data_IF_507153272975
#
_entry.id   IF_507153272975
#
_cell.length_a   1.000
_cell.length_b   1.000
_cell.length_c   1.000
_cell.angle_alpha   90.00
_cell.angle_beta   90.00
_cell.angle_gamma   90.00
#
_symmetry.space_group_name_H-M   'P 1'
#
loop_
_entity.id
_entity.type
_entity.pdbx_description
1 polymer ?
#
# COMPACT_ATOMS: atom_id res chain seq x y z
N UNK A 1 -1.21 4.40 10.99
CA UNK A 1 -2.03 3.51 10.08
C UNK A 1 -2.85 2.77 11.15
N UNK A 2 -3.75 3.02 11.58
CA UNK A 2 -3.96 2.71 13.18
C UNK A 2 -5.11 1.29 13.03
N UNK A 3 -5.21 0.59 11.88
CA UNK A 3 -6.79 -0.27 11.69
C UNK A 3 -5.84 -1.03 10.56
N UNK A 4 -4.91 -1.57 10.00
CA UNK A 4 -4.33 -2.21 9.55
C UNK A 4 -3.50 -3.07 10.39
N UNK A 5 -3.97 -4.91 10.42
CA UNK A 5 -2.94 -5.94 10.79
C UNK A 5 -0.97 -5.95 10.15
N UNK A 6 -1.04 -6.95 10.68
CA UNK A 6 0.24 -7.42 10.39
C UNK A 6 0.77 -8.05 9.00
N UNK A 7 -0.51 -8.10 8.14
CA UNK A 7 -0.57 -8.48 7.12
C UNK A 7 -1.27 -7.24 6.15
N UNK A 8 -1.26 -6.25 6.38
CA UNK A 8 -2.18 -4.87 5.54
C UNK A 8 -2.90 -5.14 5.50
N UNK A 9 -4.19 -5.83 6.02
CA UNK A 9 -5.58 -6.10 5.99
C UNK A 9 -6.36 -5.30 6.95
N UNK A 10 -7.39 -4.51 6.46
CA UNK A 10 -8.22 -3.79 7.62
C UNK A 10 -8.68 -4.63 8.73
N UNK A 11 -8.59 -4.52 9.95
CA UNK A 11 -9.46 -5.31 10.98
C UNK A 11 -10.96 -5.26 10.91
N UNK A 12 -12.06 -6.53 11.12
CA UNK A 12 -13.27 -6.30 11.51
C UNK A 12 -13.57 -5.38 12.07
N UNK A 13 -15.10 -4.83 12.14
CA UNK A 13 -15.22 -3.61 13.01
C UNK A 13 -14.53 -1.88 13.28
N UNK A 14 -13.65 -2.50 12.30
CA UNK A 14 -13.28 -0.71 12.15
C UNK A 14 -14.42 -0.05 11.33
N UNK A 15 -14.51 1.32 11.79
CA UNK A 15 -14.96 2.52 11.36
C UNK A 15 -13.87 3.21 10.09
N UNK A 16 -14.77 3.41 8.85
CA UNK A 16 -13.89 3.57 7.17
C UNK A 16 -14.26 4.15 6.83
N UNK A 17 -13.09 5.48 6.20
CA UNK A 17 -13.95 6.75 5.54
C UNK A 17 -13.35 6.90 4.13
N UNK A 18 -13.95 7.60 3.04
CA UNK A 18 -13.06 7.79 1.74
C UNK A 18 -11.14 8.38 2.06
N UNK A 19 -10.69 7.14 1.45
CA UNK A 19 -9.29 7.46 1.27
C UNK A 19 -8.85 6.05 2.30
N UNK A 20 -9.07 5.82 3.34
CA UNK A 20 -9.02 4.81 4.38
C UNK A 20 -8.33 3.66 3.49
N UNK A 21 -7.18 2.63 4.04
CA UNK A 21 -6.38 1.82 3.27
C UNK A 21 -7.07 0.59 4.14
N UNK A 22 -7.79 -0.20 2.74
CA UNK A 22 -8.44 -1.55 3.29
C UNK A 22 -7.24 -2.64 3.04
N UNK A 23 -6.88 -2.87 2.15
CA UNK A 23 -5.88 -3.54 1.80
C UNK A 23 -4.26 -2.72 1.31
N UNK A 24 -3.29 -3.19 2.19
CA UNK A 24 -2.00 -2.47 2.13
C UNK A 24 -1.39 -3.55 0.80
N UNK A 25 -1.22 -2.80 -0.36
CA UNK A 25 -0.51 -3.58 -1.44
C UNK A 25 0.75 -2.92 -2.04
N UNK A 26 1.86 -3.36 -2.46
CA UNK A 26 3.47 -3.23 -2.60
C UNK A 26 3.42 -3.95 -3.76
N UNK A 27 3.35 -3.18 -4.72
CA UNK A 27 4.03 -3.88 -6.11
C UNK A 27 5.70 -2.96 -6.51
N UNK A 28 6.54 -4.53 -6.75
CA UNK A 28 7.60 -3.80 -6.94
C UNK A 28 7.88 -3.14 -8.27
N UNK A 29 8.29 -2.18 -8.16
CA UNK A 29 8.43 -1.79 -9.85
C UNK A 29 9.59 -2.32 -10.09
N UNK A 30 10.33 -2.62 -11.58
CA UNK A 30 10.83 -3.55 -11.99
C UNK A 30 11.67 -2.41 -12.27
N UNK A 31 13.23 -2.83 -12.24
CA UNK A 31 14.56 -1.76 -12.62
C UNK A 31 13.97 -0.92 -13.68
N UNK A 32 13.51 0.32 -13.68
CA UNK A 32 13.62 1.24 -14.61
C UNK A 32 14.95 1.84 -15.01
N UNK A 33 15.13 2.57 -16.24
CA UNK A 33 16.46 3.13 -16.34
C UNK A 33 16.38 4.69 -15.34
N UNK A 34 17.15 4.56 -14.32
CA UNK A 34 17.03 5.69 -13.37
C UNK A 34 17.31 7.04 -14.36
N UNK A 35 16.61 8.25 -14.16
CA UNK A 35 17.08 9.18 -14.82
C UNK A 35 18.43 9.52 -14.24
N UNK A 36 18.95 10.70 -14.86
CA UNK A 36 20.64 11.36 -14.31
C UNK A 36 20.49 12.03 -12.72
N UNK A 37 18.88 12.84 -12.74
CA UNK A 37 18.35 13.19 -11.23
C UNK A 37 18.13 12.31 -10.49
N UNK A 38 17.68 10.99 -10.88
CA UNK A 38 17.85 9.82 -9.80
C UNK A 38 18.86 8.77 -9.55
N UNK A 39 19.77 9.26 -10.18
CA UNK A 39 21.17 8.81 -10.14
C UNK A 39 22.06 9.32 -9.20
N UNK A 40 21.85 10.79 -9.41
CA UNK A 40 22.26 11.90 -8.29
C UNK A 40 21.73 11.65 -6.80
N UNK A 41 20.33 11.31 -6.55
CA UNK A 41 19.59 11.07 -5.58
C UNK A 41 19.98 9.84 -4.99
N UNK A 42 20.18 8.75 -5.33
CA UNK A 42 20.44 7.14 -4.89
C UNK A 42 21.91 8.02 -4.82
N UNK A 43 22.71 8.83 -5.09
CA UNK A 43 24.49 9.08 -4.60
C UNK A 43 24.53 9.49 -3.78
N UNK A 44 24.10 10.66 -3.43
CA UNK A 44 23.34 11.29 -2.35
C UNK A 44 22.74 10.89 -1.05
N UNK A 45 21.88 9.63 -1.12
CA UNK A 45 21.05 9.06 0.20
C UNK A 45 21.37 7.67 0.08
N UNK A 46 22.45 7.06 -1.19
CA UNK A 46 22.72 5.57 -1.03
C UNK A 46 21.60 4.84 -1.56
N UNK A 47 21.86 3.16 -1.29
CA UNK A 47 21.15 2.46 -2.32
C UNK A 47 19.99 1.64 -1.55
N UNK A 48 19.08 2.70 -0.94
CA UNK A 48 17.85 2.26 0.13
C UNK A 48 16.67 2.45 -0.38
N UNK A 49 16.54 2.82 -1.49
CA UNK A 49 15.37 3.08 -2.58
C UNK A 49 14.98 1.35 -3.23
N UNK A 50 14.26 0.45 -2.68
CA UNK A 50 13.75 -0.65 -3.48
C UNK A 50 12.68 0.47 -3.23
N UNK A 51 12.51 0.67 -5.40
CA UNK A 51 11.31 1.16 -5.75
C UNK A 51 10.16 0.13 -5.59
N UNK A 52 9.14 0.60 -4.67
CA UNK A 52 8.23 -0.13 -4.47
C UNK A 52 7.13 1.07 -4.52
N UNK A 53 5.96 0.08 -5.54
CA UNK A 53 4.65 1.19 -5.73
C UNK A 53 3.75 1.02 -4.84
N UNK A 54 3.05 1.91 -3.85
CA UNK A 54 1.58 1.51 -3.61
C UNK A 54 0.65 1.62 -4.04
N UNK A 55 0.17 0.28 -4.77
CA UNK A 55 -1.03 -0.29 -4.87
C UNK A 55 -2.41 -1.29 -4.41
N UNK A 56 -2.08 0.30 -3.26
CA UNK A 56 -3.13 -0.58 -1.58
C UNK A 56 -4.55 -0.28 -2.53
N UNK A 57 -5.43 -1.07 -1.94
CA UNK A 57 -7.08 -0.85 -1.97
C UNK A 57 -7.30 0.25 -0.71
N UNK A 58 -7.98 1.09 -1.37
CA UNK A 58 -8.55 2.43 -0.75
C UNK A 58 -10.14 2.53 -0.81
N UNK A 59 -10.75 3.14 0.66
CA UNK A 59 -11.97 2.91 0.54
C UNK A 59 -12.40 4.02 -0.62
N UNK A 60 -13.41 3.58 -1.96
CA UNK A 60 -13.96 5.05 -2.43
C UNK A 60 -14.14 5.90 -1.80
N UNK A 61 -14.20 7.34 -2.80
CA UNK A 61 -14.89 9.14 -2.72
C UNK A 61 -16.18 8.70 -2.50
N UNK A 62 -16.66 9.35 -0.88
CA UNK A 62 -18.04 8.91 -1.01
C UNK A 62 -18.51 7.61 0.29
N UNK A 63 -18.02 6.89 -0.13
CA UNK A 63 -18.14 5.55 1.20
C UNK A 63 -17.32 5.86 2.14
N UNK A 64 -18.25 5.09 3.34
CA UNK A 64 -18.39 4.84 4.70
C UNK A 64 -19.14 4.09 5.10
N UNK A 65 -18.11 3.18 6.32
CA UNK A 65 -19.46 2.18 6.86
C UNK A 65 -17.92 1.40 7.93
N UNK A 66 -18.53 0.44 8.74
CA UNK A 66 -18.18 -0.24 9.11
C UNK A 66 -17.57 -1.64 8.32
N UNK A 67 -15.88 -1.83 8.65
CA UNK A 67 -16.11 -3.43 8.11
C UNK A 67 -16.25 -4.85 8.46
N UNK A 68 -17.49 -5.19 7.78
CA UNK A 68 -18.14 -6.50 8.73
C UNK A 68 -17.76 -7.60 8.35
N UNK A 69 -16.90 -7.81 7.54
CA UNK A 69 -16.32 -8.93 7.14
C UNK A 69 -15.39 -9.33 6.04
N UNK A 70 -14.15 -9.97 6.28
CA UNK A 70 -12.68 -9.88 5.34
C UNK A 70 -12.43 -11.82 4.73
N UNK A 71 -12.27 -11.95 3.66
CA UNK A 71 -12.27 -13.11 3.53
C UNK A 71 -10.90 -13.12 2.18
N UNK A 72 -9.78 -14.09 2.97
CA UNK A 72 -8.30 -14.17 1.86
C UNK A 72 -8.91 -15.31 0.90
N UNK A 73 -8.16 -15.47 -0.19
CA UNK A 73 -7.91 -16.38 -1.18
C UNK A 73 -7.02 -16.11 -1.52
N UNK A 74 -5.91 -17.59 -1.39
CA UNK A 74 -4.63 -18.68 -1.66
C UNK A 74 -5.15 -18.90 -2.85
N UNK A 75 -4.09 -18.67 -4.21
CA UNK A 75 -3.78 -19.69 -5.32
C UNK A 75 -3.29 -20.49 -4.85
N UNK A 76 -3.76 -22.24 -4.38
CA UNK A 76 -2.75 -23.08 -4.85
C UNK A 76 -2.35 -23.34 -6.24
#
# INVERSE_FOLDING_TARGET
VKNLDEDGIIRIGAEVRAGDILVGKVTPKGETELTAEERLLRAIFGEKAREVRDTSLKVPHGAYGIVVGVKVFTRE
#
